data_IF_471693710733
#
_entry.id   IF_471693710733
#
_cell.length_a   1.000
_cell.length_b   1.000
_cell.length_c   1.000
_cell.angle_alpha   90.00
_cell.angle_beta   90.00
_cell.angle_gamma   90.00
#
_symmetry.space_group_name_H-M   'P 1'
#
loop_
_entity.id
_entity.type
_entity.pdbx_description
1 polymer ?
#
# COMPACT_ATOMS: atom_id res chain seq x y z
N UNK A 1 23.19 7.53 28.06
CA UNK A 1 22.37 6.85 28.34
C UNK A 1 22.50 5.97 26.74
N UNK A 2 22.46 4.45 26.66
CA UNK A 2 22.21 4.20 25.50
C UNK A 2 20.92 3.27 25.26
N UNK A 3 20.11 3.89 23.42
CA UNK A 3 18.60 3.25 23.43
C UNK A 3 18.75 1.90 23.29
N UNK A 4 17.66 1.41 23.86
CA UNK A 4 17.44 0.08 23.81
C UNK A 4 15.89 -0.13 22.99
N UNK A 5 16.89 -0.75 22.22
CA UNK A 5 16.21 -1.12 20.62
C UNK A 5 15.58 -2.49 20.43
N UNK A 6 14.62 -2.53 20.26
CA UNK A 6 13.40 -3.17 20.18
C UNK A 6 14.02 -4.59 19.37
N UNK A 7 14.42 -5.51 19.77
CA UNK A 7 14.95 -7.03 19.22
C UNK A 7 14.30 -7.40 18.68
N UNK A 8 14.90 -7.24 16.90
CA UNK A 8 14.52 -7.76 15.60
C UNK A 8 14.69 -9.21 15.70
N UNK A 9 13.37 -10.28 15.44
CA UNK A 9 13.45 -11.81 15.28
C UNK A 9 14.77 -12.18 14.90
N UNK A 10 15.65 -12.80 15.51
CA UNK A 10 16.94 -13.38 14.88
C UNK A 10 16.41 -13.84 13.76
N UNK A 11 17.30 -13.78 12.54
CA UNK A 11 17.59 -14.23 11.23
C UNK A 11 17.38 -15.50 10.91
N UNK A 12 16.96 -16.86 10.61
CA UNK A 12 16.99 -17.99 10.68
C UNK A 12 17.83 -18.19 9.95
N UNK A 13 19.49 -18.99 10.12
CA UNK A 13 20.51 -19.81 10.13
C UNK A 13 20.58 -20.72 9.20
N UNK A 14 21.08 -20.45 7.78
CA UNK A 14 21.55 -21.95 7.36
C UNK A 14 20.24 -22.95 7.08
N UNK A 15 20.07 -23.32 5.52
CA UNK A 15 19.92 -24.41 4.84
C UNK A 15 18.88 -25.91 5.70
N UNK A 16 17.64 -25.16 5.32
CA UNK A 16 16.48 -26.95 5.31
C UNK A 16 15.50 -25.71 4.99
N UNK A 17 14.77 -25.10 4.04
CA UNK A 17 13.60 -24.88 3.40
C UNK A 17 12.98 -26.39 4.26
N UNK A 18 12.18 -26.24 5.08
CA UNK A 18 11.25 -27.35 5.26
C UNK A 18 10.56 -27.53 4.40
N UNK A 19 9.62 -28.65 4.04
CA UNK A 19 8.67 -28.78 2.90
C UNK A 19 7.21 -28.49 3.27
N UNK A 20 7.32 -27.90 4.24
CA UNK A 20 5.88 -26.97 5.26
C UNK A 20 6.40 -25.34 4.40
N UNK A 21 7.72 -24.89 4.50
CA UNK A 21 7.66 -23.53 3.45
C UNK A 21 7.71 -23.86 2.32
N UNK A 22 7.93 -24.88 1.40
CA UNK A 22 7.56 -24.91 -0.03
C UNK A 22 6.16 -25.00 0.33
N UNK A 23 5.27 -25.47 0.60
CA UNK A 23 4.05 -25.26 0.31
C UNK A 23 3.30 -24.13 0.75
N UNK A 24 4.12 -23.32 2.00
CA UNK A 24 3.56 -22.14 1.92
C UNK A 24 3.87 -21.25 0.81
N UNK A 25 5.15 -21.17 0.28
CA UNK A 25 5.47 -20.61 -1.02
C UNK A 25 4.49 -21.06 -2.46
N UNK A 26 3.79 -22.02 -2.46
CA UNK A 26 2.60 -22.98 -3.42
C UNK A 26 1.94 -21.98 -3.16
N UNK A 27 1.33 -22.46 -1.58
CA UNK A 27 -0.14 -21.54 -1.45
C UNK A 27 -0.36 -20.47 -1.54
N UNK A 28 0.76 -19.66 -1.70
CA UNK A 28 1.20 -17.86 -1.89
C UNK A 28 0.75 -17.86 -2.90
N UNK A 29 1.76 -18.98 -4.06
CA UNK A 29 1.62 -18.56 -5.73
C UNK A 29 0.25 -18.73 -6.48
N UNK A 30 -0.52 -20.42 -5.80
CA UNK A 30 -1.71 -20.35 -6.03
C UNK A 30 -3.30 -18.91 -5.48
N UNK A 31 -2.62 -18.50 -4.30
CA UNK A 31 -3.40 -16.95 -4.57
C UNK A 31 -2.95 -15.66 -5.12
N UNK A 32 -3.41 -15.73 -6.50
CA UNK A 32 -3.48 -14.58 -7.16
C UNK A 32 -3.72 -13.61 -6.39
N UNK A 33 -2.67 -12.98 -5.68
CA UNK A 33 -3.52 -11.37 -5.55
C UNK A 33 -3.57 -10.56 -6.67
N UNK A 34 -3.26 -10.40 -7.38
CA UNK A 34 -3.97 -9.20 -8.83
C UNK A 34 -5.32 -9.88 -8.79
N UNK A 35 -5.93 -10.33 -8.63
CA UNK A 35 -7.30 -11.18 -9.08
C UNK A 35 -8.30 -9.89 -8.40
N UNK A 36 -8.35 -8.97 -8.67
CA UNK A 36 -9.55 -7.78 -8.22
C UNK A 36 -9.60 -7.89 -6.33
N UNK A 37 -9.67 -6.99 -5.41
CA UNK A 37 -10.02 -6.84 -4.41
C UNK A 37 -11.50 -7.19 -4.70
N UNK A 38 -12.43 -7.78 -3.78
CA UNK A 38 -13.81 -8.26 -3.36
C UNK A 38 -14.44 -6.45 -3.66
N UNK A 39 -14.84 -6.31 -4.94
CA UNK A 39 -15.79 -4.98 -4.68
C UNK A 39 -16.45 -5.11 -4.01
N UNK A 40 -16.68 -4.39 -2.82
CA UNK A 40 -17.39 -4.13 -2.15
C UNK A 40 -18.73 -3.29 -2.18
N UNK A 41 -19.99 -3.96 -2.01
CA UNK A 41 -21.12 -3.69 -2.69
C UNK A 41 -21.86 -2.49 -2.96
N UNK A 42 -21.10 -1.65 -3.77
CA UNK A 42 -21.59 0.06 -3.48
C UNK A 42 -22.96 -0.16 -3.11
N UNK A 43 -23.11 0.20 -1.69
CA UNK A 43 -24.28 0.84 -1.22
C UNK A 43 -24.97 2.31 -1.84
N UNK A 44 -26.45 2.57 -2.38
CA UNK A 44 -26.14 3.83 -2.78
C UNK A 44 -25.89 5.16 -2.13
N UNK A 45 -26.00 4.97 -0.42
CA UNK A 45 -25.43 5.94 0.56
C UNK A 45 -24.17 6.34 0.31
N UNK A 46 -23.22 5.09 0.06
CA UNK A 46 -21.43 5.23 -0.06
C UNK A 46 -21.66 6.38 -1.40
N UNK A 47 -22.36 6.08 -2.73
CA UNK A 47 -21.94 6.41 -4.00
C UNK A 47 -22.34 8.10 -3.45
N UNK A 48 -23.76 9.01 -3.00
CA UNK A 48 -23.73 10.07 -2.46
C UNK A 48 -22.74 10.92 -1.42
N UNK A 49 -22.20 9.80 -0.36
CA UNK A 49 -21.19 10.32 0.57
C UNK A 49 -19.94 10.83 -0.29
N UNK A 50 -19.75 10.21 -1.76
CA UNK A 50 -18.42 10.51 -1.92
C UNK A 50 -18.73 11.52 -2.80
N UNK A 51 -19.66 11.20 -3.46
CA UNK A 51 -20.24 12.74 -4.64
C UNK A 51 -20.29 14.06 -3.74
N UNK A 52 -20.72 13.88 -2.37
CA UNK A 52 -20.82 15.34 -1.89
C UNK A 52 -19.28 15.73 -1.08
N UNK A 53 -18.26 14.65 -0.73
CA UNK A 53 -17.27 14.74 -0.07
C UNK A 53 -16.49 15.07 -0.98
N UNK A 54 -16.46 14.79 -2.23
CA UNK A 54 -15.33 15.00 -3.85
C UNK A 54 -15.96 16.96 -3.97
N UNK A 55 -17.44 16.65 -3.66
CA UNK A 55 -17.57 18.58 -3.66
C UNK A 55 -17.15 19.31 -3.71
N UNK A 56 -17.77 19.09 -1.62
CA UNK A 56 -17.33 20.08 -1.05
C UNK A 56 -15.88 20.39 -0.49
N UNK A 57 -14.95 19.07 -0.91
CA UNK A 57 -13.73 18.94 -0.57
C UNK A 57 -12.99 19.83 -1.86
N UNK A 58 -13.55 20.72 -2.83
CA UNK A 58 -13.30 21.13 -4.19
C UNK A 58 -12.87 22.74 -4.08
N UNK A 59 -11.91 22.96 -4.21
CA UNK A 59 -11.62 24.63 -4.36
C UNK A 59 -12.39 25.29 -4.66
N UNK A 60 -13.71 24.78 -5.98
CA UNK A 60 -13.78 25.62 -6.71
C UNK A 60 -15.57 25.96 -6.04
N UNK A 61 -15.77 24.86 -4.86
CA UNK A 61 -17.36 24.91 -4.24
C UNK A 61 -17.13 26.20 -3.39
N UNK A 62 -15.77 26.09 -2.69
CA UNK A 62 -15.23 27.09 -1.94
C UNK A 62 -16.01 28.25 -2.35
N UNK A 63 -15.20 28.73 -3.46
CA UNK A 63 -15.40 29.68 -4.85
C UNK A 63 -17.01 30.45 -4.65
N UNK A 64 -17.72 28.93 -5.37
CA UNK A 64 -19.06 29.61 -5.78
C UNK A 64 -20.08 30.00 -4.69
N UNK A 65 -19.50 29.59 -3.08
CA UNK A 65 -20.57 29.42 -1.90
C UNK A 65 -19.92 30.65 -1.28
N UNK A 66 -18.71 31.41 -1.79
CA UNK A 66 -17.92 32.57 -1.02
C UNK A 66 -18.60 33.80 -1.86
N UNK A 67 -19.14 33.58 -3.41
CA UNK A 67 -19.72 34.29 -4.22
C UNK A 67 -20.84 34.48 -3.83
N UNK A 68 -21.62 33.30 -3.92
CA UNK A 68 -23.45 32.92 -3.42
C UNK A 68 -23.64 34.12 -1.80
N UNK A 69 -22.83 33.75 -1.26
CA UNK A 69 -22.56 34.47 0.29
C UNK A 69 -22.90 36.12 0.49
N UNK A 70 -21.67 36.27 -0.84
CA UNK A 70 -21.11 37.69 -0.93
C UNK A 70 -22.48 38.61 -1.84
N UNK A 71 -23.06 37.61 -2.56
CA UNK A 71 -24.37 37.81 -3.76
C UNK A 71 -25.43 38.32 -2.76
N UNK A 72 -26.12 37.56 -1.70
CA UNK A 72 -26.76 37.25 -0.55
C UNK A 72 -26.78 38.42 0.33
N UNK A 73 -25.48 38.85 0.76
CA UNK A 73 -25.35 40.31 1.78
C UNK A 73 -25.45 41.36 0.86
N UNK A 74 -24.89 41.46 -0.25
CA UNK A 74 -24.80 42.39 -1.06
C UNK A 74 -26.34 42.92 -1.79
N UNK A 75 -27.39 42.05 -1.94
CA UNK A 75 -28.92 42.15 -2.18
C UNK A 75 -29.43 42.39 -1.33
N UNK A 76 -29.16 42.05 0.09
CA UNK A 76 -30.00 42.20 1.37
C UNK A 76 -29.64 43.64 2.01
N UNK A 77 -28.47 44.39 1.67
CA UNK A 77 -28.01 45.66 2.06
C UNK A 77 -28.20 46.30 0.94
N UNK A 78 -28.42 46.33 -0.12
CA UNK A 78 -29.27 46.78 -1.50
C UNK A 78 -30.52 47.54 -1.00
N UNK A 79 -31.57 46.65 -0.73
CA UNK A 79 -32.82 46.62 -0.16
C UNK A 79 -33.84 47.35 0.80
N UNK A 80 -33.19 48.28 0.69
CA UNK A 80 -33.26 49.31 1.91
C UNK A 80 -35.10 49.48 2.46
N UNK A 81 -36.15 48.71 1.73
CA UNK A 81 -37.61 49.32 2.01
C UNK A 81 -38.38 48.02 2.34
N UNK A 82 -37.52 46.73 2.28
CA UNK A 82 -37.83 45.51 2.51
C UNK A 82 -36.89 44.74 3.39
N UNK A 83 -36.53 44.83 4.88
CA UNK A 83 -35.61 43.61 5.75
C UNK A 83 -35.94 42.45 5.49
N UNK A 84 -35.14 41.73 4.64
CA UNK A 84 -35.77 40.34 4.83
C UNK A 84 -35.11 39.52 5.58
N UNK A 85 -33.81 40.05 6.08
CA UNK A 85 -33.14 39.83 7.12
C UNK A 85 -31.89 40.65 7.72
N UNK A 86 -32.78 41.31 8.54
CA UNK A 86 -32.25 42.79 9.22
C UNK A 86 -30.73 41.76 10.06
N UNK A 87 -29.94 43.30 10.59
CA UNK A 87 -29.04 42.58 11.46
C UNK A 87 -29.31 42.12 13.04
N UNK A 88 -29.09 40.78 12.83
CA UNK A 88 -27.89 39.84 12.97
C UNK A 88 -27.89 38.80 11.86
N UNK A 89 -28.34 38.78 10.71
CA UNK A 89 -28.59 37.96 9.20
C UNK A 89 -29.38 35.97 10.31
N UNK A 90 -30.19 36.79 11.00
CA UNK A 90 -30.34 35.47 11.85
C UNK A 90 -30.90 33.89 10.80
N UNK A 91 -31.34 33.97 9.35
CA UNK A 91 -31.85 33.21 8.41
C UNK A 91 -30.45 32.54 7.96
N UNK A 92 -29.56 33.46 7.66
CA UNK A 92 -28.08 33.43 7.46
C UNK A 92 -27.07 32.06 8.36
N UNK A 93 -27.21 32.53 9.79
CA UNK A 93 -26.44 32.17 10.63
C UNK A 93 -27.14 30.52 10.57
N UNK A 94 -28.41 30.47 10.76
CA UNK A 94 -29.47 29.12 10.88
C UNK A 94 -29.11 28.43 9.90
N UNK A 95 -29.08 28.80 8.56
CA UNK A 95 -28.59 28.18 7.49
C UNK A 95 -27.26 27.86 7.39
N UNK A 96 -26.16 28.21 8.03
CA UNK A 96 -24.91 28.01 7.62
C UNK A 96 -24.72 26.98 8.85
N UNK A 97 -25.22 26.76 9.92
CA UNK A 97 -25.20 26.18 11.12
C UNK A 97 -25.57 25.07 10.61
N UNK A 98 -26.65 24.44 10.19
CA UNK A 98 -27.12 23.52 9.06
C UNK A 98 -26.53 22.62 8.44
N UNK A 99 -26.18 23.64 7.30
CA UNK A 99 -25.03 23.26 6.56
C UNK A 99 -23.93 22.65 6.89
N UNK A 100 -23.43 23.32 7.98
CA UNK A 100 -22.32 22.94 8.86
C UNK A 100 -22.24 21.09 9.15
N UNK A 101 -23.60 21.61 10.50
CA UNK A 101 -24.27 19.87 11.49
C UNK A 101 -24.44 18.88 10.01
N UNK A 102 -24.78 18.80 9.02
CA UNK A 102 -25.08 17.87 8.32
C UNK A 102 -23.91 17.33 7.43
N UNK A 103 -22.89 18.29 6.76
CA UNK A 103 -21.77 18.28 6.22
C UNK A 103 -20.70 17.38 6.82
N UNK A 104 -20.39 17.65 8.55
CA UNK A 104 -19.26 17.04 9.27
C UNK A 104 -19.56 15.17 9.29
N UNK A 105 -20.71 14.70 9.48
CA UNK A 105 -21.01 13.50 9.52
C UNK A 105 -20.75 12.79 8.13
N UNK A 106 -20.93 13.27 6.64
CA UNK A 106 -20.54 12.92 5.66
C UNK A 106 -19.52 12.76 5.42
N UNK A 107 -18.78 13.99 5.70
CA UNK A 107 -17.38 14.28 5.35
C UNK A 107 -16.67 13.03 6.57
N UNK A 108 -17.06 12.84 7.28
CA UNK A 108 -16.25 11.96 8.39
C UNK A 108 -16.79 10.62 7.70
N UNK A 109 -17.89 10.01 7.00
CA UNK A 109 -18.18 8.73 6.67
C UNK A 109 -17.12 8.21 5.39
N UNK A 110 -16.87 9.45 4.38
CA UNK A 110 -16.56 9.12 3.16
C UNK A 110 -15.14 9.15 3.59
N UNK A 111 -14.34 10.06 4.55
CA UNK A 111 -13.48 9.74 5.03
C UNK A 111 -12.77 8.19 5.84
N UNK A 112 -13.93 7.69 7.02
CA UNK A 112 -13.70 6.24 7.24
C UNK A 112 -13.99 5.61 6.25
N UNK A 113 -14.66 5.79 5.23
CA UNK A 113 -14.81 4.76 4.04
C UNK A 113 -13.16 4.51 3.16
N UNK A 114 -12.66 5.96 2.97
CA UNK A 114 -11.13 6.19 2.30
C UNK A 114 -10.54 5.43 3.11
N UNK A 115 -10.17 5.32 4.80
CA UNK A 115 -9.28 5.14 5.29
C UNK A 115 -8.89 3.45 5.48
N UNK A 116 -10.23 2.81 5.50
CA UNK A 116 -10.61 1.51 5.17
C UNK A 116 -9.93 0.65 4.10
N UNK A 117 -10.03 1.71 2.70
CA UNK A 117 -9.82 1.18 1.67
C UNK A 117 -8.24 1.33 1.72
N UNK A 118 -7.57 2.94 1.72
CA UNK A 118 -6.30 2.71 1.53
C UNK A 118 -5.62 1.84 2.93
N UNK A 119 -6.29 1.28 4.02
CA UNK A 119 -5.59 0.47 5.13
C UNK A 119 -5.68 -1.17 4.26
N UNK A 120 -6.33 -1.31 3.72
CA UNK A 120 -6.67 -3.05 2.91
C UNK A 120 -6.05 -2.44 1.80
N UNK A 121 -5.40 -1.62 0.48
CA UNK A 121 -4.26 -1.64 -0.23
C UNK A 121 -3.15 -1.92 0.54
N UNK A 122 -2.91 -0.83 1.62
CA UNK A 122 -2.06 -1.42 2.46
C UNK A 122 -1.48 -2.47 2.99
N UNK A 123 -2.32 -3.57 3.57
CA UNK A 123 -2.13 -5.22 3.80
C UNK A 123 -1.75 -5.62 2.17
N UNK A 124 -2.05 -5.64 1.28
CA UNK A 124 -2.44 -6.12 0.14
C UNK A 124 -0.63 -5.79 -0.43
N UNK A 125 -0.24 -4.77 -0.73
CA UNK A 125 1.01 -4.26 -1.01
C UNK A 125 2.12 -4.88 -0.29
N UNK A 126 2.21 -4.87 1.34
CA UNK A 126 2.49 -5.62 2.13
C UNK A 126 2.78 -7.04 1.81
N UNK A 127 1.23 -7.87 1.52
CA UNK A 127 1.43 -9.29 1.26
C UNK A 127 2.44 -9.49 -0.18
N UNK A 128 2.11 -8.99 -0.53
CA UNK A 128 3.05 -8.94 -2.45
C UNK A 128 4.53 -8.49 -2.78
N UNK A 129 4.96 -8.10 -1.47
CA UNK A 129 6.13 -7.62 -1.11
C UNK A 129 6.93 -8.54 -0.58
N UNK A 130 6.18 -9.19 0.96
CA UNK A 130 6.50 -10.40 1.54
C UNK A 130 6.96 -11.07 0.61
N UNK A 131 5.94 -11.59 -0.62
CA UNK A 131 5.70 -12.75 -1.54
C UNK A 131 7.42 -12.76 -2.23
N UNK A 132 7.08 -11.47 -3.11
CA UNK A 132 8.61 -11.34 -3.62
C UNK A 132 9.55 -11.34 -3.26
N UNK A 133 9.88 -10.81 -2.04
CA UNK A 133 11.23 -10.87 -1.21
C UNK A 133 11.19 -12.58 -1.22
N UNK A 134 10.40 -13.31 -0.45
CA UNK A 134 10.89 -14.54 -0.55
C UNK A 134 11.20 -15.29 -1.81
N UNK A 135 10.09 -15.26 -2.77
CA UNK A 135 10.84 -15.88 -4.01
C UNK A 135 11.94 -15.43 -4.49
N UNK A 136 12.58 -13.93 -4.10
CA UNK A 136 14.31 -13.74 -4.86
C UNK A 136 14.65 -14.51 -3.50
N UNK A 137 14.67 -14.40 -2.38
CA UNK A 137 15.67 -15.65 -1.95
C UNK A 137 15.25 -16.79 -2.04
N UNK A 138 14.86 -17.90 -2.66
CA UNK A 138 14.37 -19.23 -3.01
C UNK A 138 15.12 -19.10 -4.40
N UNK A 139 14.98 -18.35 -5.22
CA UNK A 139 16.09 -17.74 -6.31
C UNK A 139 17.81 -17.55 -5.84
N UNK A 140 17.64 -17.12 -4.96
CA UNK A 140 19.27 -17.12 -5.04
C UNK A 140 20.00 -18.47 -4.40
N UNK A 141 19.06 -18.96 -3.64
CA UNK A 141 18.98 -19.90 -3.14
C UNK A 141 19.15 -21.43 -3.84
N UNK A 142 18.75 -21.40 -4.82
CA UNK A 142 18.61 -22.30 -6.38
C UNK A 142 20.24 -21.79 -6.97
N UNK A 143 20.29 -20.44 -7.07
CA UNK A 143 21.21 -19.86 -7.92
C UNK A 143 22.75 -20.60 -6.85
N UNK A 144 22.66 -20.47 -5.62
CA UNK A 144 23.94 -21.44 -5.04
C UNK A 144 24.19 -22.44 -4.96
N UNK A 145 23.26 -23.26 -4.68
CA UNK A 145 23.11 -24.75 -5.23
C UNK A 145 23.62 -24.89 -6.24
N UNK A 146 22.86 -24.25 -7.73
CA UNK A 146 23.88 -24.99 -8.70
C UNK A 146 25.12 -24.20 -8.82
N UNK A 147 25.63 -23.26 -8.56
CA UNK A 147 27.01 -22.90 -8.12
C UNK A 147 27.82 -23.42 -7.37
N UNK A 148 27.15 -24.09 -6.66
CA UNK A 148 28.02 -25.43 -5.53
C UNK A 148 28.56 -26.70 -6.38
N UNK A 149 26.77 -26.97 -7.48
CA UNK A 149 27.54 -28.30 -7.91
C UNK A 149 28.66 -28.05 -9.45
N UNK A 150 28.35 -26.65 -9.89
CA UNK A 150 29.45 -26.46 -10.99
C UNK A 150 30.64 -26.45 -10.15
N UNK A 151 30.93 -25.76 -9.48
CA UNK A 151 32.24 -25.86 -8.73
C UNK A 151 33.14 -27.00 -8.19
N UNK A 152 32.23 -27.93 -7.58
CA UNK A 152 32.76 -29.00 -7.30
C UNK A 152 33.09 -29.97 -8.34
N UNK A 153 32.31 -29.84 -9.64
CA UNK A 153 32.71 -30.69 -10.74
C UNK A 153 33.62 -30.38 -11.44
N UNK A 154 33.94 -28.84 -11.63
CA UNK A 154 35.07 -28.38 -11.98
C UNK A 154 36.28 -28.66 -11.22
N UNK A 155 36.40 -28.90 -9.83
CA UNK A 155 36.94 -29.17 -8.54
C UNK A 155 37.62 -30.41 -8.99
N UNK A 156 36.39 -31.48 -9.64
CA UNK A 156 36.82 -32.69 -9.55
C UNK A 156 37.44 -32.83 -10.99
N UNK A 157 37.28 -32.31 -12.17
CA UNK A 157 37.99 -32.16 -13.68
C UNK A 157 39.41 -31.74 -13.13
N UNK A 158 39.49 -31.01 -12.25
CA UNK A 158 41.09 -30.11 -12.15
C UNK A 158 41.93 -30.66 -11.22
N UNK A 159 41.14 -31.79 -10.42
CA UNK A 159 41.98 -33.06 -9.37
C UNK A 159 42.34 -34.15 -10.72
N UNK A 160 41.94 -34.43 -11.50
CA UNK A 160 41.99 -35.81 -12.52
C UNK A 160 43.06 -34.72 -13.10
N UNK A 161 43.31 -33.92 -14.25
CA UNK A 161 44.11 -33.66 -14.63
C UNK A 161 45.55 -33.14 -14.06
N UNK A 162 45.47 -32.75 -12.98
CA UNK A 162 46.31 -32.81 -11.89
C UNK A 162 47.44 -34.70 -11.43
N UNK A 163 46.36 -34.91 -11.15
CA UNK A 163 46.86 -36.99 -11.66
C UNK A 163 47.43 -36.99 -13.08
N UNK A 164 47.13 -36.68 -13.83
CA UNK A 164 47.49 -37.07 -15.26
C UNK A 164 48.20 -36.57 -15.42
N UNK A 165 48.85 -35.21 -15.02
CA UNK A 165 50.39 -34.50 -15.07
C UNK A 165 51.24 -35.49 -14.30
N UNK A 166 51.01 -35.45 -13.27
CA UNK A 166 51.97 -36.45 -12.19
C UNK A 166 52.52 -37.82 -12.64
N UNK A 167 51.01 -38.51 -13.03
CA UNK A 167 51.55 -40.07 -14.12
C UNK A 167 52.40 -39.55 -15.18
N UNK A 168 52.10 -38.52 -15.80
CA UNK A 168 53.32 -38.09 -17.30
C UNK A 168 54.60 -37.75 -16.79
N UNK A 169 55.00 -36.93 -15.89
CA UNK A 169 56.00 -36.57 -15.03
C UNK A 169 56.74 -37.70 -14.23
N UNK A 170 56.16 -39.14 -13.86
CA UNK A 170 57.07 -40.15 -13.19
C UNK A 170 57.41 -40.73 -14.72
N UNK A 171 56.51 -40.46 -15.71
CA UNK A 171 57.04 -41.69 -16.85
C UNK A 171 57.84 -41.07 -17.63
N UNK A 172 58.18 -40.05 -17.56
CA UNK A 172 59.33 -38.81 -18.09
C UNK A 172 60.75 -39.40 -17.36
N UNK A 173 60.64 -39.23 -15.75
CA UNK A 173 61.57 -39.60 -15.32
C UNK A 173 62.29 -41.07 -14.80
N UNK A 174 61.54 -41.95 -15.13
CA UNK A 174 62.13 -43.29 -15.61
C UNK A 174 62.93 -43.55 -16.91
#
# INVERSE_FOLDING_TARGET
MPVNSPGYPRRPSRANITPEQYRLIQRLRERNPAENPPKEKADLGSHLADLVASTVGSWKFVIIQSICLGFWIFCNVSNKTIHWDSYPFILLNLMLSFQAAYTAPIIMMSQNRQNEIDRQEAKHDHEVNLKSELEIELLHDKINLLREAELSEILHLLREQQKQIDELQKQLKS
#
